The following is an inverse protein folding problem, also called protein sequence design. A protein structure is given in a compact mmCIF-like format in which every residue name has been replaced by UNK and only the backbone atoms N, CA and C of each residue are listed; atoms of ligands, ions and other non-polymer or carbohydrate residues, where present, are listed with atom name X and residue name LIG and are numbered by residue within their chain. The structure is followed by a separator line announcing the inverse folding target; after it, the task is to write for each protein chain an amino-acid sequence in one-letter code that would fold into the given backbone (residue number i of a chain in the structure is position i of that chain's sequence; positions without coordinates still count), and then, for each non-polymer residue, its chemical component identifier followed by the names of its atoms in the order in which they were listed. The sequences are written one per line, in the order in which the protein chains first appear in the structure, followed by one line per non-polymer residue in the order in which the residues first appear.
data_IF_298473620954
#
_entry.id   IF_298473620954
#
_cell.length_a   1.000
_cell.length_b   1.000
_cell.length_c   1.000
_cell.angle_alpha   90.00
_cell.angle_beta   90.00
_cell.angle_gamma   90.00
#
_symmetry.space_group_name_H-M   'P 1'
#
loop_
_entity.id
_entity.type
_entity.pdbx_description
1 polymer ?
#
# COMPACT_ATOMS: atom_id res chain seq x y z
N UNK A 1 -8.52 7.07 -28.97
CA UNK A 1 -8.93 5.80 -28.51
C UNK A 1 -7.66 6.24 -27.16
N UNK A 2 -7.40 6.69 -26.70
CA UNK A 2 -6.17 6.72 -25.78
C UNK A 2 -6.48 7.67 -24.59
N UNK A 3 -7.25 7.82 -23.85
CA UNK A 3 -7.74 8.55 -22.84
C UNK A 3 -7.81 7.54 -21.68
N UNK A 4 -8.22 6.60 -21.39
CA UNK A 4 -9.07 5.65 -20.44
C UNK A 4 -7.53 4.63 -20.10
N UNK A 5 -6.52 4.14 -20.65
CA UNK A 5 -5.45 3.46 -20.87
C UNK A 5 -4.38 4.25 -20.17
N UNK A 6 -3.89 5.70 -20.74
CA UNK A 6 -3.24 6.38 -19.86
C UNK A 6 -3.90 6.96 -18.62
N UNK A 7 -4.91 7.01 -18.31
CA UNK A 7 -5.19 7.28 -16.90
C UNK A 7 -4.86 6.05 -16.27
N UNK A 8 -5.27 4.60 -16.73
CA UNK A 8 -4.73 3.78 -15.96
C UNK A 8 -3.37 3.54 -15.38
N UNK A 9 -2.14 4.12 -16.56
CA UNK A 9 -0.69 4.22 -15.73
C UNK A 9 -1.14 5.26 -14.93
N UNK A 10 -1.41 6.14 -14.92
CA UNK A 10 -1.54 7.47 -14.13
C UNK A 10 -1.69 6.78 -12.39
N UNK A 11 -2.55 6.29 -12.96
CA UNK A 11 -3.52 5.58 -11.48
C UNK A 11 -2.18 4.53 -10.65
N UNK A 12 -2.19 3.42 -11.82
CA UNK A 12 -0.81 2.88 -11.29
C UNK A 12 0.16 3.30 -10.50
N UNK A 13 0.97 4.23 -11.58
CA UNK A 13 2.08 5.12 -10.50
C UNK A 13 1.64 5.48 -9.59
N UNK A 14 0.31 6.50 -9.43
CA UNK A 14 -0.07 7.01 -8.10
C UNK A 14 -0.12 5.50 -6.47
N UNK A 15 -0.31 4.48 -7.07
CA UNK A 15 -0.64 3.44 -6.12
C UNK A 15 0.58 2.76 -5.98
N UNK A 16 1.27 2.68 -6.70
CA UNK A 16 2.99 2.55 -6.15
C UNK A 16 3.83 2.75 -5.24
N UNK A 17 3.41 4.61 -5.80
CA UNK A 17 4.18 5.68 -5.05
C UNK A 17 3.99 5.48 -3.50
N UNK A 18 2.41 5.45 -3.30
CA UNK A 18 2.24 4.52 -1.57
C UNK A 18 2.66 3.35 -0.87
N UNK A 19 3.14 2.27 -2.16
CA UNK A 19 3.79 0.82 -1.50
C UNK A 19 5.29 0.75 -1.89
N UNK A 20 5.98 0.12 -1.11
CA UNK A 20 5.32 -0.97 -0.01
C UNK A 20 4.89 -0.97 0.90
N UNK A 21 3.51 -1.39 1.26
CA UNK A 21 2.87 -1.27 2.83
C UNK A 21 3.45 -0.23 3.67
N UNK A 22 2.72 1.11 3.44
CA UNK A 22 3.35 1.89 4.30
C UNK A 22 4.79 2.62 4.43
N UNK A 23 5.34 2.05 3.90
CA UNK A 23 7.03 2.07 4.04
C UNK A 23 7.56 3.25 3.36
N UNK A 24 6.69 4.29 2.86
CA UNK A 24 6.97 5.94 2.10
C UNK A 24 6.65 6.84 3.04
N UNK A 25 8.16 7.26 3.61
CA UNK A 25 8.28 8.11 4.43
C UNK A 25 7.85 9.79 4.15
N UNK A 26 7.50 9.91 2.83
CA UNK A 26 7.33 11.28 2.33
C UNK A 26 5.76 11.30 2.41
N UNK A 27 4.87 10.22 2.39
CA UNK A 27 3.37 10.43 2.95
C UNK A 27 3.28 10.23 4.48
N UNK A 28 4.61 10.44 4.98
CA UNK A 28 4.24 10.89 6.39
C UNK A 28 4.38 9.34 7.60
N UNK A 29 4.97 9.36 8.64
CA UNK A 29 5.61 8.46 9.18
C UNK A 29 4.41 8.37 10.81
N UNK A 30 3.54 9.48 11.55
CA UNK A 30 2.48 9.68 12.60
C UNK A 30 1.57 8.65 12.55
N UNK A 31 0.64 8.40 13.41
CA UNK A 31 -0.51 7.83 13.39
C UNK A 31 -1.73 8.58 12.74
N UNK A 32 -1.63 9.77 12.57
CA UNK A 32 -2.98 10.52 11.55
C UNK A 32 -2.66 10.74 10.44
N UNK A 33 -0.99 10.28 9.96
CA UNK A 33 -0.69 9.96 8.59
C UNK A 33 -1.18 8.75 8.34
N UNK A 34 -0.75 7.43 8.74
CA UNK A 34 -1.67 6.37 7.95
C UNK A 34 -2.79 6.54 8.34
N UNK A 35 -3.92 7.17 9.63
CA UNK A 35 -4.90 6.95 9.67
C UNK A 35 -5.51 7.80 8.09
N UNK A 36 -5.02 9.09 7.77
CA UNK A 36 -5.59 9.44 6.30
C UNK A 36 -5.29 9.10 5.12
N UNK A 37 -4.09 7.61 5.17
CA UNK A 37 -4.04 7.33 4.65
C UNK A 37 -5.19 5.61 4.49
N UNK A 38 -5.82 5.29 4.85
CA UNK A 38 -6.85 4.01 5.17
C UNK A 38 -8.12 4.72 5.42
N UNK A 39 -8.92 4.05 4.63
CA UNK A 39 -10.30 3.51 5.32
C UNK A 39 -10.65 3.53 6.43
N UNK A 40 -12.17 4.45 7.06
CA UNK A 40 -12.25 3.80 8.26
C UNK A 40 -12.48 2.57 8.79
N UNK A 41 -13.12 1.45 7.76
CA UNK A 41 -12.92 0.32 7.70
C UNK A 41 -11.74 -0.64 7.09
N UNK A 42 -10.84 -0.20 7.13
CA UNK A 42 -9.42 -0.62 6.43
C UNK A 42 -9.48 -1.74 6.96
N UNK A 43 -8.55 -3.42 6.72
CA UNK A 43 -8.02 -4.07 7.34
C UNK A 43 -7.21 -4.79 6.53
N UNK A 44 -6.29 -5.17 7.10
CA UNK A 44 -5.54 -6.61 6.53
C UNK A 44 -4.81 -7.51 6.66
N UNK A 45 -4.97 -8.35 5.84
CA UNK A 45 -4.86 -9.95 5.45
C UNK A 45 -3.54 -10.30 5.71
N UNK A 46 -2.75 -10.77 6.69
CA UNK A 46 -1.29 -11.03 6.98
C UNK A 46 -1.08 -12.39 6.80
N UNK A 47 0.27 -12.70 6.33
CA UNK A 47 1.01 -13.98 6.03
C UNK A 47 0.73 -14.74 7.03
N UNK A 48 0.25 -13.99 8.42
CA UNK A 48 0.17 -15.59 9.16
C UNK A 48 -1.40 -16.42 8.78
N UNK A 49 -2.11 -15.68 7.86
CA UNK A 49 -3.48 -16.14 7.29
C UNK A 49 -4.58 -15.15 8.57
N UNK A 50 -4.01 -14.17 9.34
CA UNK A 50 -5.24 -13.79 10.43
C UNK A 50 -5.53 -12.24 9.39
N UNK A 51 -6.45 -12.11 9.50
CA UNK A 51 -7.33 -10.36 9.60
C UNK A 51 -7.07 -9.40 10.56
N UNK A 52 -6.46 -8.42 10.37
CA UNK A 52 -6.09 -7.30 11.24
C UNK A 52 -6.95 -6.21 11.16
N UNK A 53 -7.74 -5.44 11.79
CA UNK A 53 -8.38 -4.49 11.96
C UNK A 53 -7.25 -3.16 12.13
N UNK A 54 -7.90 -1.89 11.49
CA UNK A 54 -7.00 -0.76 11.28
C UNK A 54 -6.20 -0.58 12.36
N UNK A 55 -6.86 -0.48 13.85
CA UNK A 55 -6.20 0.29 14.96
C UNK A 55 -4.98 -0.28 14.94
N UNK A 56 -5.12 -2.33 14.88
CA UNK A 56 -4.38 -3.00 15.09
C UNK A 56 -2.84 -2.68 14.27
N UNK A 57 -3.40 -2.56 12.99
CA UNK A 57 -2.21 -2.17 11.90
C UNK A 57 -1.66 -1.07 11.87
N UNK A 58 -2.02 -0.15 12.02
CA UNK A 58 -1.78 1.30 12.52
C UNK A 58 -0.78 1.48 13.93
N UNK A 59 -1.09 1.09 15.05
CA UNK A 59 -0.35 0.63 16.01
C UNK A 59 0.64 -0.09 16.14
N UNK A 60 0.45 -0.93 15.15
CA UNK A 60 2.02 -1.64 14.77
C UNK A 60 3.19 -0.96 13.94
N UNK A 61 2.62 -0.66 12.97
CA UNK A 61 3.68 0.88 12.37
C UNK A 61 4.27 1.95 13.40
N UNK A 62 3.49 2.35 13.58
CA UNK A 62 3.90 3.54 14.85
C UNK A 62 4.54 2.85 15.75
N UNK A 63 4.59 1.73 16.53
CA UNK A 63 5.76 0.98 17.45
C UNK A 63 6.91 0.61 16.58
N UNK A 64 6.71 0.19 15.07
CA UNK A 64 7.74 -0.27 14.42
C UNK A 64 8.22 0.71 14.05
N UNK A 65 8.07 1.99 13.76
CA UNK A 65 8.48 2.72 13.26
C UNK A 65 9.34 1.85 11.56
N UNK A 66 10.55 3.20 11.32
CA UNK A 66 11.18 2.85 10.22
C UNK A 66 11.90 1.23 10.61
N UNK A 67 11.90 0.53 9.90
CA UNK A 67 12.15 -0.83 9.94
C UNK A 67 13.64 -0.82 9.50
N UNK A 68 14.77 -1.61 9.65
CA UNK A 68 16.15 -1.59 8.82
C UNK A 68 15.59 -2.73 8.10
N UNK A 69 16.13 -2.53 6.70
CA UNK A 69 15.58 -3.64 6.11
C UNK A 69 14.81 -3.45 4.74
N UNK A 70 14.07 -2.70 4.82
CA UNK A 70 12.87 -2.35 4.12
C UNK A 70 13.31 -1.92 2.95
N UNK A 71 14.22 -1.08 3.06
CA UNK A 71 15.15 -0.58 1.83
C UNK A 71 15.56 -1.67 0.39
N UNK A 72 15.36 -2.72 0.83
CA UNK A 72 15.54 -3.99 0.03
C UNK A 72 14.57 -4.75 -0.74
N UNK A 73 12.94 -4.14 -0.09
CA UNK A 73 11.97 -4.49 -0.48
C UNK A 73 11.85 -3.98 -1.98
N UNK A 74 11.50 -5.15 -2.75
CA UNK A 74 11.02 -4.59 -4.28
C UNK A 74 9.70 -5.13 -4.75
N UNK A 75 9.52 -4.47 -5.52
CA UNK A 75 7.75 -4.70 -5.98
C UNK A 75 7.85 -5.16 -7.39
N UNK A 76 7.79 -6.29 -8.07
CA UNK A 76 8.02 -6.32 -9.10
C UNK A 76 6.32 -6.74 -10.16
N UNK A 77 5.44 -7.23 -10.68
CA UNK A 77 4.49 -8.00 -12.03
C UNK A 77 3.62 -6.66 -11.52
N UNK A 78 3.33 -5.29 -11.27
CA UNK A 78 2.22 -4.13 -11.34
C UNK A 78 1.27 -4.67 -11.55
N UNK A 79 -0.05 -4.60 -11.35
CA UNK A 79 -1.22 -5.12 -11.83
C UNK A 79 -2.06 -4.07 -11.42
N UNK A 80 -2.85 -3.33 -12.39
CA UNK A 80 -3.65 -2.25 -11.65
C UNK A 80 -4.77 -2.50 -12.36
N UNK A 81 -6.18 -3.20 -11.57
CA UNK A 81 -7.40 -3.32 -12.27
C UNK A 81 -8.83 -2.56 -11.41
N UNK A 82 -9.21 -1.84 -12.97
CA UNK A 82 -10.52 -0.96 -11.46
C UNK A 82 -11.44 -1.93 -11.37
N UNK A 83 -12.47 -1.47 -9.98
CA UNK A 83 -13.35 -2.32 -9.38
C UNK A 83 -14.51 -0.97 -9.66
N UNK A 84 -14.41 0.45 -9.96
CA UNK A 84 -15.76 1.52 -9.92
C UNK A 84 -14.74 2.47 -10.35
N UNK A 85 -15.63 3.67 -10.43
CA UNK A 85 -15.37 4.71 -10.97
C UNK A 85 -14.17 5.78 -10.43
N UNK A 86 -14.17 5.30 -9.20
CA UNK A 86 -12.56 5.72 -8.16
C UNK A 86 -11.73 4.81 -7.39
N UNK A 87 -11.73 3.64 -7.83
CA UNK A 87 -11.75 2.56 -6.46
C UNK A 87 -11.15 1.27 -7.67
N UNK A 88 -9.91 0.65 -7.17
CA UNK A 88 -8.45 0.26 -8.16
C UNK A 88 -8.43 -1.17 -7.20
N UNK A 89 -8.00 -1.57 -7.49
CA UNK A 89 -7.42 -3.47 -7.11
C UNK A 89 -5.77 -3.01 -7.64
N UNK A 90 -5.18 -2.93 -6.56
CA UNK A 90 -3.03 -2.77 -6.89
C UNK A 90 -3.13 -4.70 -6.26
N UNK A 91 -2.37 -4.94 -7.73
CA UNK A 91 -1.64 -6.31 -7.07
C UNK A 91 -0.22 -6.18 -7.54
N UNK A 92 0.57 -7.13 -6.71
CA UNK A 92 2.22 -7.14 -6.83
C UNK A 92 2.75 -8.31 -6.23
N UNK A 93 4.09 -8.67 -6.96
CA UNK A 93 4.92 -9.53 -6.47
C UNK A 93 5.88 -8.62 -5.45
N UNK A 94 6.24 -9.06 -4.48
CA UNK A 94 6.52 -8.13 -3.26
C UNK A 94 7.97 -8.99 -2.69
N UNK A 95 9.09 -8.96 -3.02
CA UNK A 95 10.67 -9.22 -2.57
C UNK A 95 10.92 -8.82 -1.41
N UNK A 96 11.14 -9.57 -0.48
CA UNK A 96 11.58 -9.07 0.83
C UNK A 96 12.94 -8.81 1.21
N UNK A 97 13.73 -9.25 0.17
CA UNK A 97 15.13 -9.17 -0.09
C UNK A 97 15.74 -10.82 0.28
N UNK A 98 15.20 -11.85 0.25
CA UNK A 98 15.74 -13.50 0.31
C UNK A 98 15.89 -13.39 1.83
#
# INVERSE_FOLDING_TARGET
MNDAASNLDDVLAQLLDREPIFHRPHLGTTRADYEAQTADDFWEAGASRQVYGRDHVLDSLVRRGKVPGDEYWTISDASCRPLGDRTYALTYQLDHGG
#
